data_IF_917698700216
#
_entry.id   IF_917698700216
#
_cell.length_a   1.000
_cell.length_b   1.000
_cell.length_c   1.000
_cell.angle_alpha   90.00
_cell.angle_beta   90.00
_cell.angle_gamma   90.00
#
_symmetry.space_group_name_H-M   'P 1'
#
loop_
_entity.id
_entity.type
_entity.pdbx_description
1 polymer ?
#
# COMPACT_ATOMS: atom_id res chain seq x y z
N UNK A 1 25.46 36.24 7.74
CA UNK A 1 24.41 35.73 6.90
C UNK A 1 24.45 34.70 5.71
N UNK A 2 24.57 33.53 6.37
CA UNK A 2 25.23 32.17 5.05
C UNK A 2 24.42 32.22 3.88
N UNK A 3 25.05 31.38 3.63
CA UNK A 3 24.86 31.23 1.77
C UNK A 3 23.77 30.46 1.55
N UNK A 4 23.94 28.99 2.67
CA UNK A 4 22.70 28.67 2.85
C UNK A 4 21.23 29.18 3.66
N UNK A 5 21.39 30.51 4.13
CA UNK A 5 20.30 30.96 3.83
C UNK A 5 19.51 32.26 3.31
N UNK A 6 20.45 32.07 1.97
CA UNK A 6 20.39 33.27 1.20
C UNK A 6 19.70 32.47 0.11
N UNK A 7 20.04 31.42 -0.24
CA UNK A 7 19.65 30.88 -1.29
C UNK A 7 18.39 29.85 -0.64
N UNK A 8 17.61 30.02 0.81
CA UNK A 8 16.43 29.12 1.04
C UNK A 8 15.51 30.73 1.04
N UNK A 9 15.79 32.29 0.87
CA UNK A 9 15.43 33.29 0.69
C UNK A 9 15.34 33.23 -0.56
N UNK A 10 16.02 33.29 -1.81
CA UNK A 10 16.56 33.05 -2.85
C UNK A 10 14.86 32.12 -3.64
N UNK A 11 14.85 31.25 -3.41
CA UNK A 11 13.87 30.01 -3.73
C UNK A 11 12.28 30.33 -3.00
N UNK A 12 12.19 30.54 -1.76
CA UNK A 12 11.01 31.44 -1.44
C UNK A 12 10.53 32.39 -1.88
N UNK A 13 11.16 33.11 -2.60
CA UNK A 13 11.29 34.56 -3.28
C UNK A 13 10.30 33.65 -4.56
N UNK A 14 11.33 33.21 -5.17
CA UNK A 14 10.95 32.61 -6.88
C UNK A 14 9.59 31.62 -6.49
N UNK A 15 9.17 31.16 -5.40
CA UNK A 15 7.72 29.90 -5.00
C UNK A 15 6.92 31.42 -4.57
N UNK A 16 7.17 32.20 -4.44
CA UNK A 16 5.86 33.73 -3.53
C UNK A 16 5.75 33.81 -5.58
N UNK A 17 6.67 34.03 -6.26
CA UNK A 17 6.65 35.05 -7.56
C UNK A 17 5.65 33.91 -8.76
N UNK A 18 6.13 32.86 -8.52
CA UNK A 18 5.13 31.81 -9.38
C UNK A 18 4.01 31.56 -8.97
N UNK A 19 3.74 31.79 -7.64
CA UNK A 19 2.62 31.66 -7.47
C UNK A 19 1.68 32.88 -7.44
N UNK A 20 2.31 33.92 -7.56
CA UNK A 20 1.98 35.17 -7.86
C UNK A 20 1.18 35.28 -9.30
N UNK A 21 1.89 34.97 -10.49
CA UNK A 21 1.70 34.72 -11.12
C UNK A 21 1.03 34.21 -12.02
N UNK A 22 0.86 32.87 -11.72
CA UNK A 22 -0.66 31.82 -11.64
C UNK A 22 -1.89 32.78 -11.17
N UNK A 23 -1.52 33.60 -9.55
CA UNK A 23 -2.68 34.09 -9.44
C UNK A 23 -3.28 35.34 -10.37
N UNK A 24 -2.39 36.18 -10.91
CA UNK A 24 -2.49 37.03 -12.08
C UNK A 24 -2.93 36.23 -13.46
N UNK A 25 -2.64 35.36 -13.94
CA UNK A 25 -2.57 34.67 -14.73
C UNK A 25 -4.71 33.95 -14.96
N UNK A 26 -4.61 33.76 -13.16
CA UNK A 26 -6.30 32.75 -13.44
C UNK A 26 -6.99 34.37 -12.74
N UNK A 27 -6.60 35.34 -12.81
CA UNK A 27 -7.89 36.09 -12.74
C UNK A 27 -7.67 36.88 -13.92
N UNK A 28 -7.19 37.12 -14.52
CA UNK A 28 -6.96 37.63 -16.08
C UNK A 28 -8.36 36.57 -17.12
N UNK A 29 -9.19 35.36 -16.43
CA UNK A 29 -9.18 34.74 -17.55
C UNK A 29 -10.89 34.56 -17.12
N UNK A 30 -11.65 35.57 -16.40
CA UNK A 30 -12.48 35.55 -15.99
C UNK A 30 -13.93 36.58 -15.43
N UNK A 31 -15.22 36.89 -15.58
CA UNK A 31 -15.60 38.48 -15.73
C UNK A 31 -15.82 37.74 -14.33
N UNK A 32 -16.33 39.40 -13.55
CA UNK A 32 -17.21 39.86 -12.77
C UNK A 32 -17.38 39.21 -11.78
N UNK A 33 -16.67 38.86 -10.42
CA UNK A 33 -16.69 40.07 -9.14
C UNK A 33 -17.80 38.70 -8.14
N UNK A 34 -17.76 37.67 -8.38
CA UNK A 34 -18.62 37.04 -7.18
C UNK A 34 -17.69 35.82 -6.94
N UNK A 35 -16.92 35.50 -7.28
CA UNK A 35 -15.59 34.36 -7.22
C UNK A 35 -14.65 34.73 -6.40
N UNK A 36 -14.50 36.04 -6.22
CA UNK A 36 -13.50 36.58 -5.21
C UNK A 36 -13.46 36.42 -4.05
N UNK A 37 -14.38 35.99 -3.03
CA UNK A 37 -14.80 36.03 -1.83
C UNK A 37 -14.81 34.24 -1.28
N UNK A 38 -14.98 33.21 -1.92
CA UNK A 38 -14.85 31.50 -1.98
C UNK A 38 -13.70 31.34 -2.35
N UNK A 39 -13.03 31.37 -3.22
CA UNK A 39 -11.73 30.90 -3.40
C UNK A 39 -10.78 31.55 -2.32
N UNK A 40 -10.04 32.75 -1.81
CA UNK A 40 -9.25 33.12 -0.88
C UNK A 40 -9.77 32.76 0.27
N UNK A 41 -10.96 32.78 0.75
CA UNK A 41 -11.25 31.75 2.04
C UNK A 41 -10.43 30.58 2.42
N UNK A 42 -10.85 30.17 1.41
CA UNK A 42 -10.21 28.53 1.25
C UNK A 42 -8.64 28.60 1.71
N UNK A 43 -7.80 29.71 0.96
CA UNK A 43 -6.29 29.83 1.17
C UNK A 43 -5.89 30.14 2.45
N UNK A 44 -6.52 31.26 2.53
CA UNK A 44 -5.93 32.19 4.17
C UNK A 44 -6.65 31.51 4.91
N UNK A 45 -7.58 30.83 5.10
CA UNK A 45 -8.36 30.59 6.70
C UNK A 45 -8.31 29.18 7.08
N UNK A 46 -8.35 28.28 6.30
CA UNK A 46 -7.57 26.74 6.03
C UNK A 46 -6.25 26.68 6.68
N UNK A 47 -5.40 27.77 6.36
CA UNK A 47 -4.26 27.78 7.10
C UNK A 47 -3.58 27.87 8.22
N UNK A 48 -4.58 28.34 9.28
CA UNK A 48 -4.47 28.95 10.63
C UNK A 48 -5.34 27.78 11.90
N UNK A 49 -5.78 26.83 10.88
CA UNK A 49 -6.51 25.86 11.92
C UNK A 49 -5.84 24.45 12.27
N UNK A 50 -4.34 24.57 12.56
CA UNK A 50 -3.68 23.85 12.76
C UNK A 50 -4.28 22.97 13.78
N UNK A 51 -4.19 21.29 13.97
CA UNK A 51 -4.56 20.81 15.31
C UNK A 51 -4.21 21.49 16.86
N UNK A 52 -5.38 22.01 16.90
CA UNK A 52 -4.83 23.07 18.36
C UNK A 52 -4.94 22.14 19.46
N UNK A 53 -5.36 20.79 19.61
CA UNK A 53 -4.90 19.72 20.74
C UNK A 53 -3.50 19.15 20.69
N UNK A 54 -2.56 19.21 19.84
CA UNK A 54 -1.26 19.17 19.34
C UNK A 54 -0.51 20.34 18.91
N UNK A 55 0.06 20.73 19.66
CA UNK A 55 1.28 21.99 19.84
C UNK A 55 2.55 21.52 19.67
N UNK A 56 3.35 21.87 18.45
CA UNK A 56 4.65 21.85 18.03
C UNK A 56 5.64 22.00 19.41
N UNK A 57 6.89 21.45 19.61
CA UNK A 57 7.68 21.62 20.53
C UNK A 57 7.88 23.45 20.87
N UNK A 58 7.67 24.39 19.92
CA UNK A 58 7.90 25.77 19.75
C UNK A 58 6.38 26.60 20.51
N UNK A 59 5.28 25.68 20.41
CA UNK A 59 4.09 26.40 20.95
C UNK A 59 3.00 26.25 19.60
N UNK A 60 3.76 26.47 18.55
CA UNK A 60 2.51 26.49 17.12
C UNK A 60 1.66 25.43 17.25
N UNK A 61 0.87 25.61 16.69
CA UNK A 61 -0.13 24.68 16.34
C UNK A 61 0.53 24.15 14.71
N UNK A 62 -0.15 22.47 15.63
CA UNK A 62 0.83 21.49 14.53
C UNK A 62 0.38 21.74 13.05
N UNK A 63 1.06 21.88 12.06
CA UNK A 63 -0.14 21.86 10.85
C UNK A 63 -0.67 20.27 10.68
N UNK A 64 -2.16 20.29 10.13
CA UNK A 64 -2.85 19.70 9.82
C UNK A 64 -2.57 18.51 9.00
N UNK A 65 -2.66 16.99 9.38
CA UNK A 65 -1.50 16.16 8.39
C UNK A 65 -2.86 15.39 7.66
N UNK A 66 -2.12 15.18 6.31
CA UNK A 66 -3.09 14.76 5.32
C UNK A 66 -4.37 14.18 5.71
N UNK A 67 -4.66 13.17 6.35
CA UNK A 67 -5.98 12.26 6.29
C UNK A 67 -6.92 13.65 6.87
N UNK A 68 -6.30 14.56 7.48
CA UNK A 68 -7.48 15.59 8.43
C UNK A 68 -7.62 16.14 7.14
N UNK A 69 -6.58 16.38 6.10
CA UNK A 69 -6.89 17.55 5.26
C UNK A 69 -7.59 17.00 4.51
N UNK A 70 -7.55 15.21 3.70
CA UNK A 70 -8.55 14.75 3.15
C UNK A 70 -9.97 14.40 3.83
N UNK A 71 -10.05 14.18 5.07
CA UNK A 71 -11.33 14.10 5.97
C UNK A 71 -12.10 15.78 5.77
N UNK A 72 -11.66 17.21 5.45
CA UNK A 72 -12.47 17.84 5.30
C UNK A 72 -12.79 18.40 3.67
N UNK A 73 -11.85 17.67 3.14
CA UNK A 73 -12.09 17.64 1.24
C UNK A 73 -13.29 16.20 1.12
N UNK A 74 -13.52 15.31 1.97
CA UNK A 74 -14.83 14.37 2.21
C UNK A 74 -16.04 15.05 2.38
N UNK A 75 -15.61 15.65 3.58
CA UNK A 75 -16.84 16.32 4.09
C UNK A 75 -17.71 17.54 2.92
N UNK A 76 -16.64 18.05 2.18
CA UNK A 76 -17.29 19.21 1.22
C UNK A 76 -17.87 18.31 0.13
N UNK A 77 -16.71 17.10 -0.16
CA UNK A 77 -18.29 16.21 -1.35
C UNK A 77 -19.09 15.86 -1.18
N UNK A 78 -19.15 15.39 0.10
CA UNK A 78 -20.33 14.98 0.74
C UNK A 78 -21.45 16.22 1.35
N UNK A 79 -21.17 17.25 1.50
CA UNK A 79 -22.06 18.60 1.14
C UNK A 79 -22.05 18.54 -0.25
N UNK A 80 -21.42 18.51 -1.15
CA UNK A 80 -21.83 18.70 -2.58
C UNK A 80 -22.77 17.96 -3.33
N UNK A 81 -22.86 16.78 -2.81
CA UNK A 81 -24.04 15.44 -3.39
C UNK A 81 -25.12 15.94 -2.43
N UNK A 82 -25.18 16.23 -1.46
CA UNK A 82 -26.29 16.79 -0.79
C UNK A 82 -27.06 17.78 -1.75
N UNK A 83 -26.51 18.85 -2.37
CA UNK A 83 -26.74 19.72 -2.81
C UNK A 83 -27.33 19.32 -4.31
N UNK A 84 -26.51 18.92 -4.68
CA UNK A 84 -26.79 18.00 -6.14
C UNK A 84 -28.03 17.11 -6.06
N UNK A 85 -28.44 16.50 -5.25
CA UNK A 85 -29.70 15.40 -4.80
C UNK A 85 -30.87 16.62 -4.69
N UNK A 86 -30.36 17.72 -3.72
CA UNK A 86 -31.54 18.70 -3.71
C UNK A 86 -31.77 19.42 -5.25
N UNK A 87 -30.76 19.45 -5.93
CA UNK A 87 -31.09 20.29 -7.21
C UNK A 87 -30.73 21.78 -7.21
N UNK A 88 -29.90 22.06 -5.54
CA UNK A 88 -29.52 23.34 -5.43
C UNK A 88 -28.26 23.88 -6.06
N UNK A 89 -27.33 22.74 -6.50
CA UNK A 89 -26.33 23.32 -7.36
C UNK A 89 -25.81 22.46 -8.07
N UNK A 90 -25.94 23.03 -9.47
CA UNK A 90 -25.58 23.25 -10.84
C UNK A 90 -24.11 22.73 -11.20
N UNK A 91 -23.08 23.12 -10.09
CA UNK A 91 -21.82 22.86 -10.46
C UNK A 91 -20.89 21.78 -10.54
N UNK A 92 -19.49 21.67 -11.50
CA UNK A 92 -19.20 20.25 -11.60
C UNK A 92 -18.81 19.91 -10.59
N UNK A 93 -18.86 18.40 -10.56
CA UNK A 93 -18.24 17.61 -9.08
C UNK A 93 -16.75 18.58 -8.19
N UNK A 94 -16.77 18.51 -7.03
CA UNK A 94 -15.63 19.52 -6.70
C UNK A 94 -14.23 18.69 -6.94
N UNK A 95 -14.46 17.14 -7.40
CA UNK A 95 -13.33 16.13 -7.35
C UNK A 95 -12.31 16.63 -8.84
N UNK A 96 -12.03 17.55 -9.10
CA UNK A 96 -11.32 18.22 -10.51
C UNK A 96 -9.80 17.85 -10.55
N UNK A 97 -9.42 18.15 -11.73
CA UNK A 97 -7.83 18.21 -11.86
C UNK A 97 -7.50 18.75 -10.47
N UNK A 98 -7.29 19.81 -10.78
CA UNK A 98 -6.77 20.62 -9.52
C UNK A 98 -6.68 20.37 -8.18
N UNK A 99 -8.33 19.44 -7.08
CA UNK A 99 -8.17 18.97 -6.65
C UNK A 99 -7.15 17.77 -6.28
N UNK A 100 -6.49 17.08 -7.35
CA UNK A 100 -5.88 15.58 -7.71
C UNK A 100 -4.25 16.21 -7.34
N UNK A 101 -4.31 17.66 -8.24
CA UNK A 101 -2.52 18.43 -8.31
C UNK A 101 -2.20 18.91 -6.83
N UNK A 102 -3.27 19.25 -5.83
CA UNK A 102 -3.49 19.74 -4.70
C UNK A 102 -2.78 18.22 -3.52
N UNK A 103 -3.46 17.10 -3.74
CA UNK A 103 -3.36 16.28 -2.80
C UNK A 103 -1.92 15.53 -3.42
N UNK A 104 -1.64 15.68 -5.00
CA UNK A 104 -0.44 15.30 -5.23
C UNK A 104 0.92 16.09 -4.80
N UNK A 105 0.48 17.17 -4.45
CA UNK A 105 1.68 18.42 -3.83
C UNK A 105 2.01 18.35 -2.70
N UNK A 106 1.03 18.09 -1.65
CA UNK A 106 0.62 17.84 -0.75
C UNK A 106 1.39 16.67 0.04
N UNK A 107 1.40 15.29 -0.58
CA UNK A 107 1.93 13.78 -0.22
C UNK A 107 3.33 13.93 -0.62
N UNK A 108 4.03 14.32 -1.67
CA UNK A 108 5.23 14.92 -1.83
C UNK A 108 5.90 15.70 -0.87
N UNK A 109 5.21 17.20 -0.63
CA UNK A 109 5.86 17.62 0.53
C UNK A 109 5.92 16.92 2.40
N UNK A 110 4.66 16.24 2.40
CA UNK A 110 4.71 15.31 3.34
C UNK A 110 5.84 14.27 3.24
N UNK A 111 5.69 13.15 2.35
CA UNK A 111 7.21 12.66 1.75
C UNK A 111 8.39 13.51 1.85
N UNK A 112 8.73 14.35 1.63
CA UNK A 112 9.78 15.32 1.44
C UNK A 112 10.58 15.78 3.53
N UNK A 113 9.21 16.05 4.19
CA UNK A 113 9.39 16.11 5.69
C UNK A 113 9.56 15.07 6.20
N UNK A 114 9.02 13.69 5.86
CA UNK A 114 9.63 12.15 6.56
C UNK A 114 10.98 12.16 6.37
N UNK A 115 11.53 12.37 5.23
CA UNK A 115 13.10 11.73 4.86
C UNK A 115 14.09 13.06 5.40
N UNK A 116 13.52 14.24 5.43
CA UNK A 116 14.16 15.94 6.09
C UNK A 116 14.57 15.25 8.06
N UNK A 117 12.94 14.40 8.13
CA UNK A 117 13.33 14.08 9.60
C UNK A 117 13.70 13.19 10.17
N UNK A 118 14.39 12.07 8.57
CA UNK A 118 15.05 10.41 9.05
C UNK A 118 13.56 10.31 9.80
N UNK A 119 12.66 10.04 9.54
CA UNK A 119 11.40 9.06 9.85
C UNK A 119 12.02 8.03 9.58
N UNK A 120 11.61 6.74 10.40
CA UNK A 120 11.81 5.55 10.05
C UNK A 120 10.41 4.84 8.99
N UNK A 121 11.43 4.54 7.54
CA UNK A 121 10.56 4.04 6.75
C UNK A 121 9.78 2.77 6.45
N UNK A 122 10.64 1.82 7.31
CA UNK A 122 9.91 0.61 7.83
C UNK A 122 9.03 0.19 8.41
N UNK A 123 8.48 1.24 9.12
CA UNK A 123 7.10 1.64 10.25
C UNK A 123 5.97 1.25 9.93
N UNK A 124 5.51 0.65 10.27
CA UNK A 124 3.67 0.25 9.79
C UNK A 124 3.96 -0.32 7.62
N UNK A 125 5.00 -0.92 7.83
CA UNK A 125 5.48 -1.92 6.22
C UNK A 125 5.44 -3.43 6.71
N UNK A 126 5.86 -4.39 5.78
CA UNK A 126 5.40 -5.60 6.03
C UNK A 126 6.55 -6.19 7.40
N UNK A 127 7.41 -5.32 7.72
CA UNK A 127 8.87 -5.29 8.94
C UNK A 127 7.63 -5.06 10.11
N UNK A 128 6.32 -4.76 10.33
CA UNK A 128 6.09 -4.61 11.24
C UNK A 128 4.72 -5.40 11.48
N UNK A 129 4.63 -6.67 10.54
CA UNK A 129 4.09 -7.74 10.32
C UNK A 129 4.01 -8.35 11.42
N UNK A 130 3.94 -9.94 10.68
CA UNK A 130 3.80 -11.31 11.45
C UNK A 130 5.37 -11.32 11.37
N UNK A 131 6.21 -11.97 12.70
CA UNK A 131 7.28 -12.89 12.73
C UNK A 131 7.63 -14.16 12.40
N UNK A 132 8.40 -14.95 12.29
CA UNK A 132 8.77 -16.15 11.89
C UNK A 132 8.14 -17.53 12.67
N UNK A 133 8.21 -16.62 13.90
CA UNK A 133 7.46 -17.57 15.28
C UNK A 133 6.17 -17.77 14.69
N UNK A 134 5.74 -16.52 14.81
CA UNK A 134 4.14 -16.42 14.56
C UNK A 134 3.45 -17.05 13.60
N UNK A 135 4.23 -16.97 12.29
CA UNK A 135 3.93 -17.69 10.87
C UNK A 135 4.23 -19.51 11.36
N UNK A 136 5.31 -20.22 12.22
CA UNK A 136 5.66 -21.42 12.51
C UNK A 136 3.89 -22.11 13.71
N UNK A 137 3.72 -20.86 14.77
CA UNK A 137 2.12 -21.48 15.48
C UNK A 137 1.14 -21.14 14.58
N UNK A 138 1.15 -20.40 13.24
CA UNK A 138 -0.21 -20.90 12.91
C UNK A 138 -0.15 -21.68 11.64
N UNK A 139 1.03 -21.95 10.96
CA UNK A 139 0.93 -23.51 10.43
C UNK A 139 0.83 -24.84 11.10
N UNK A 140 1.05 -24.45 12.22
CA UNK A 140 0.70 -25.41 13.28
C UNK A 140 -0.30 -25.74 13.87
N UNK A 141 -0.96 -24.98 13.99
CA UNK A 141 -2.45 -24.91 13.90
C UNK A 141 -3.59 -24.90 12.85
N UNK A 142 -2.68 -24.55 11.54
CA UNK A 142 -3.60 -25.30 10.41
C UNK A 142 -3.59 -26.92 10.19
N UNK A 143 -2.25 -27.34 10.46
CA UNK A 143 -2.12 -28.57 10.02
C UNK A 143 -2.78 -29.36 11.59
N UNK A 144 -3.27 -28.72 12.71
CA UNK A 144 -4.01 -29.63 13.78
C UNK A 144 -5.06 -29.63 13.23
N UNK A 145 -5.48 -28.87 12.57
CA UNK A 145 -6.82 -28.72 12.50
C UNK A 145 -7.61 -30.95 11.31
N UNK A 146 -6.24 -30.80 10.27
CA UNK A 146 -6.02 -32.18 9.69
C UNK A 146 -7.17 -32.58 8.55
N UNK A 147 -7.62 -31.24 8.32
CA UNK A 147 -8.83 -30.82 7.35
C UNK A 147 -7.98 -30.82 5.95
N UNK A 148 -8.26 -31.12 4.64
CA UNK A 148 -7.77 -31.13 3.82
C UNK A 148 -8.07 -29.30 3.13
N UNK A 149 -9.39 -29.27 3.43
CA UNK A 149 -9.55 -28.03 3.19
C UNK A 149 -8.83 -26.74 3.76
N UNK A 150 -8.64 -27.08 5.38
CA UNK A 150 -7.32 -26.02 6.06
C UNK A 150 -5.82 -26.07 5.45
N UNK A 151 -5.65 -27.24 4.83
CA UNK A 151 -4.62 -27.02 4.15
C UNK A 151 -4.30 -26.20 2.98
N UNK A 152 -5.40 -25.56 2.72
CA UNK A 152 -5.61 -24.83 1.65
C UNK A 152 -5.12 -22.93 2.01
N UNK A 153 -5.69 -22.90 3.29
CA UNK A 153 -5.32 -21.36 3.95
C UNK A 153 -3.57 -21.28 4.38
N UNK A 154 -2.64 -22.26 4.50
CA UNK A 154 -0.98 -21.97 4.94
C UNK A 154 -0.77 -21.61 3.17
N UNK A 155 -1.16 -22.25 2.36
CA UNK A 155 -1.13 -21.86 0.72
C UNK A 155 -1.66 -20.70 0.07
N UNK A 156 -2.57 -20.09 0.45
CA UNK A 156 -3.10 -18.84 -0.05
C UNK A 156 -1.74 -17.45 0.86
N UNK A 157 -1.95 -18.04 2.83
CA UNK A 157 -1.06 -17.43 3.39
C UNK A 157 0.24 -17.18 2.51
N UNK A 158 1.25 -18.03 2.57
CA UNK A 158 2.36 -18.39 2.55
C UNK A 158 3.02 -18.09 0.68
N UNK A 159 1.84 -18.07 -0.30
CA UNK A 159 2.46 -17.55 -1.32
C UNK A 159 2.23 -16.11 -1.45
N UNK A 160 1.21 -15.95 -0.67
CA UNK A 160 1.26 -14.14 -0.36
C UNK A 160 1.96 -13.25 -0.21
N UNK A 161 2.21 -14.10 0.68
CA UNK A 161 4.13 -13.45 2.06
C UNK A 161 5.22 -13.99 0.49
N UNK A 162 5.11 -14.84 0.07
CA UNK A 162 6.49 -14.95 -0.44
C UNK A 162 6.42 -14.22 -2.21
N UNK A 163 4.92 -13.78 -2.63
CA UNK A 163 4.90 -13.19 -3.77
C UNK A 163 4.73 -11.78 -3.48
N UNK A 164 4.57 -11.31 -2.81
CA UNK A 164 4.01 -9.78 -2.11
C UNK A 164 2.57 -9.64 -2.63
N UNK A 165 1.90 -10.83 -2.97
CA UNK A 165 0.88 -10.35 -4.32
C UNK A 165 -0.51 -10.25 -3.29
N UNK A 166 -1.40 -9.63 -4.27
CA UNK A 166 -2.89 -9.40 -3.64
C UNK A 166 -3.60 -10.67 -4.14
N UNK A 167 -4.52 -10.71 -2.93
CA UNK A 167 -5.80 -11.75 -2.87
C UNK A 167 -6.06 -12.09 -4.13
N UNK A 168 -6.61 -11.01 -4.97
CA UNK A 168 -7.20 -10.95 -6.06
C UNK A 168 -6.40 -11.93 -7.20
N UNK A 169 -4.97 -11.96 -7.23
CA UNK A 169 -4.06 -11.57 -8.01
C UNK A 169 -4.11 -13.33 -7.87
N UNK A 170 -4.10 -14.05 -6.85
CA UNK A 170 -3.30 -15.42 -6.03
C UNK A 170 -4.83 -16.38 -6.55
N UNK A 171 -6.32 -15.75 -6.43
CA UNK A 171 -7.69 -16.79 -6.74
C UNK A 171 -7.58 -17.02 -8.18
N UNK A 172 -6.47 -16.46 -9.13
CA UNK A 172 -6.42 -16.70 -10.57
C UNK A 172 -5.20 -17.54 -11.07
N UNK A 173 -4.35 -17.77 -9.94
CA UNK A 173 -3.76 -18.98 -10.38
C UNK A 173 -3.73 -20.19 -10.29
N UNK A 174 -3.30 -20.75 -11.30
CA UNK A 174 -3.66 -22.23 -11.83
C UNK A 174 -2.94 -23.03 -11.70
N UNK A 175 -2.75 -24.42 -11.88
CA UNK A 175 -1.36 -25.05 -11.79
C UNK A 175 -0.49 -25.16 -12.79
N UNK A 176 -1.17 -24.96 -14.44
CA UNK A 176 -0.47 -24.86 -15.71
C UNK A 176 0.53 -23.40 -15.36
N UNK A 177 0.76 -22.81 -14.10
CA UNK A 177 0.84 -21.21 -13.74
C UNK A 177 1.97 -21.63 -13.35
N UNK A 178 2.06 -22.61 -12.75
CA UNK A 178 3.37 -23.16 -11.52
C UNK A 178 4.36 -23.62 -12.81
N UNK A 179 5.81 -23.14 -12.06
CA UNK A 179 6.33 -23.63 -13.37
C UNK A 179 8.17 -23.34 -12.10
N UNK A 180 8.82 -25.13 -12.36
CA UNK A 180 9.81 -24.46 -11.34
C UNK A 180 11.28 -24.36 -12.83
N UNK A 181 12.31 -23.59 -12.04
CA UNK A 181 13.26 -23.28 -12.58
C UNK A 181 14.50 -23.61 -11.87
N UNK A 182 15.70 -24.36 -12.26
CA UNK A 182 17.00 -24.21 -11.88
C UNK A 182 17.74 -22.93 -11.89
N UNK A 183 18.07 -22.50 -10.56
CA UNK A 183 18.94 -20.88 -10.87
C UNK A 183 20.29 -21.26 -10.09
N UNK A 184 21.13 -21.55 -11.46
CA UNK A 184 22.75 -22.21 -11.28
C UNK A 184 22.98 -20.83 -10.99
N UNK A 185 24.17 -21.34 -9.78
CA UNK A 185 25.09 -20.29 -8.80
C UNK A 185 24.37 -19.46 -7.60
N UNK A 186 23.10 -19.57 -7.57
CA UNK A 186 22.07 -18.99 -6.47
C UNK A 186 22.46 -19.20 -4.53
N UNK A 187 23.54 -20.45 -5.11
CA UNK A 187 23.83 -20.84 -3.36
C UNK A 187 25.02 -21.87 -3.16
N UNK A 188 24.95 -22.49 -2.45
CA UNK A 188 25.57 -23.65 -1.71
C UNK A 188 25.27 -25.04 -2.25
N UNK A 189 23.61 -24.55 -2.36
CA UNK A 189 22.75 -26.14 -2.98
C UNK A 189 22.00 -25.41 -3.95
N UNK A 190 21.47 -26.46 -4.91
CA UNK A 190 20.62 -26.05 -6.12
C UNK A 190 19.53 -25.48 -5.64
N UNK A 191 19.30 -24.08 -5.95
CA UNK A 191 17.99 -23.29 -5.54
C UNK A 191 17.05 -23.38 -6.94
N UNK A 192 15.90 -24.37 -6.74
CA UNK A 192 14.86 -24.61 -7.72
C UNK A 192 13.51 -24.06 -6.89
N UNK A 193 13.43 -22.09 -7.45
CA UNK A 193 12.45 -21.77 -6.90
C UNK A 193 11.01 -21.84 -7.60
N UNK A 194 9.51 -21.92 -7.20
CA UNK A 194 8.62 -22.16 -7.72
C UNK A 194 8.57 -20.99 -8.08
N UNK A 195 8.36 -20.70 -9.60
CA UNK A 195 7.99 -19.38 -10.53
C UNK A 195 6.71 -19.79 -10.69
N UNK A 196 5.61 -18.84 -11.03
CA UNK A 196 4.64 -18.59 -10.86
C UNK A 196 3.81 -17.47 -11.70
N UNK A 197 3.67 -17.83 -13.44
CA UNK A 197 3.03 -16.42 -14.33
C UNK A 197 2.11 -16.61 -13.81
N UNK A 198 1.77 -15.01 -13.12
CA UNK A 198 0.11 -13.77 -13.09
C UNK A 198 0.48 -12.80 -14.00
N UNK A 199 -1.21 -13.77 -14.90
CA UNK A 199 -1.57 -13.25 -16.40
C UNK A 199 -2.63 -12.69 -16.35
N UNK A 200 -3.48 -12.80 -15.05
CA UNK A 200 -4.85 -11.55 -14.40
C UNK A 200 -4.34 -10.48 -13.28
N UNK A 201 -4.92 -9.51 -13.31
CA UNK A 201 -5.29 -8.78 -12.09
C UNK A 201 -5.89 -7.72 -12.84
N UNK A 202 -6.18 -6.48 -11.44
CA UNK A 202 -7.09 -5.57 -12.04
C UNK A 202 -6.58 -4.17 -12.58
N UNK A 203 -5.28 -4.18 -12.22
CA UNK A 203 -4.12 -3.73 -13.02
C UNK A 203 -3.91 -4.17 -14.43
N UNK A 204 -3.68 -5.61 -14.79
CA UNK A 204 -3.27 -6.31 -15.88
C UNK A 204 -4.34 -6.95 -16.36
N UNK A 205 -5.14 -5.95 -17.08
CA UNK A 205 -6.68 -6.78 -17.37
C UNK A 205 -6.09 -7.43 -19.03
N UNK A 206 -4.93 -7.11 -19.28
CA UNK A 206 -4.67 -7.00 -21.00
C UNK A 206 -3.88 -8.51 -21.18
N UNK A 207 -3.26 -9.01 -20.07
CA UNK A 207 -2.80 -10.27 -20.30
C UNK A 207 -1.33 -10.43 -20.53
N UNK A 208 -0.74 -9.52 -19.54
CA UNK A 208 0.44 -9.58 -19.79
C UNK A 208 0.99 -10.15 -18.92
N UNK A 209 2.54 -10.63 -19.30
CA UNK A 209 3.41 -11.93 -18.49
C UNK A 209 3.50 -11.22 -17.32
N UNK A 210 3.60 -11.49 -15.97
CA UNK A 210 4.42 -10.81 -14.81
C UNK A 210 4.69 -12.65 -14.02
N UNK A 211 5.73 -12.33 -13.73
CA UNK A 211 6.06 -13.14 -12.84
C UNK A 211 6.43 -13.02 -11.23
N UNK A 212 5.86 -13.92 -10.47
CA UNK A 212 5.84 -13.99 -8.90
C UNK A 212 7.28 -15.49 -8.60
N UNK A 213 7.98 -14.82 -7.77
CA UNK A 213 8.97 -16.62 -7.57
C UNK A 213 8.88 -16.71 -6.01
N UNK A 214 8.57 -17.77 -5.76
CA UNK A 214 8.65 -18.14 -4.21
C UNK A 214 10.04 -19.06 -4.32
N UNK A 215 10.99 -18.71 -3.50
CA UNK A 215 11.94 -19.69 -3.28
C UNK A 215 11.77 -20.43 -1.95
N UNK A 216 12.81 -21.80 -2.36
CA UNK A 216 12.32 -22.53 -0.60
C UNK A 216 13.01 -22.34 0.68
N UNK A 217 12.31 -22.23 1.56
CA UNK A 217 12.37 -21.89 2.94
C UNK A 217 13.61 -23.13 3.44
N UNK A 218 14.46 -22.89 4.39
CA UNK A 218 15.24 -23.97 5.30
C UNK A 218 14.02 -24.42 6.40
N UNK A 219 13.06 -23.62 6.54
CA UNK A 219 12.15 -23.96 7.32
C UNK A 219 10.88 -24.68 7.06
N UNK A 220 10.57 -25.99 7.25
CA UNK A 220 9.38 -26.67 6.08
C UNK A 220 8.06 -26.27 6.69
N UNK A 221 7.91 -25.76 7.70
CA UNK A 221 6.51 -24.99 8.28
C UNK A 221 6.00 -23.77 7.86
N UNK A 222 7.21 -23.04 7.18
CA UNK A 222 6.89 -21.79 6.62
C UNK A 222 7.25 -21.69 4.85
N UNK A 223 7.65 -22.56 5.00
CA UNK A 223 8.17 -22.94 3.45
C UNK A 223 6.70 -22.55 2.27
N UNK A 224 6.56 -21.90 1.18
CA UNK A 224 5.56 -21.72 0.71
C UNK A 224 5.34 -23.00 -0.13
N UNK A 225 6.64 -23.79 -1.21
CA UNK A 225 6.92 -24.74 -1.84
C UNK A 225 5.80 -25.98 -1.01
N UNK A 226 6.58 -26.29 0.29
CA UNK A 226 5.87 -27.52 1.26
C UNK A 226 4.69 -27.59 1.40
N UNK A 227 3.91 -25.66 1.74
CA UNK A 227 2.63 -25.76 1.91
C UNK A 227 1.19 -26.25 0.72
N UNK A 228 2.34 -25.91 -0.39
CA UNK A 228 1.87 -26.21 -1.78
C UNK A 228 1.90 -27.78 -1.92
N UNK A 229 2.97 -28.09 -1.68
CA UNK A 229 2.99 -30.17 -2.18
C UNK A 229 1.86 -30.78 -1.26
N UNK A 230 1.84 -30.24 0.23
CA UNK A 230 0.93 -30.83 1.00
C UNK A 230 -0.83 -31.23 0.19
N UNK A 231 -1.01 -29.90 0.01
CA UNK A 231 -2.05 -30.03 -0.74
C UNK A 231 -2.35 -30.74 -2.26
N UNK A 232 -1.55 -30.63 -2.96
CA UNK A 232 -1.12 -31.72 -3.98
C UNK A 232 -1.29 -33.12 -3.77
N UNK A 233 -0.44 -33.19 -2.85
CA UNK A 233 0.04 -34.63 -1.81
C UNK A 233 -1.71 -35.56 -2.07
N UNK A 234 -2.51 -34.03 -0.93
CA UNK A 234 -4.10 -34.52 -0.54
C UNK A 234 -4.88 -34.92 -1.77
N UNK A 235 -4.75 -33.70 -2.79
CA UNK A 235 -5.88 -33.31 -4.29
C UNK A 235 -5.34 -35.28 -4.58
N UNK A 236 -4.67 -35.05 -5.06
CA UNK A 236 -3.80 -36.26 -6.05
C UNK A 236 -3.98 -37.96 -4.75
N UNK A 237 -3.66 -38.26 -4.06
CA UNK A 237 -4.04 -39.45 -3.18
C UNK A 237 -4.73 -39.76 -2.56
N UNK A 238 -5.93 -38.79 -2.43
CA UNK A 238 -6.95 -38.78 -1.84
C UNK A 238 -7.15 -39.52 -0.46
N UNK A 239 -5.94 -39.55 0.57
CA UNK A 239 -5.60 -40.20 1.52
C UNK A 239 -5.16 -39.19 2.70
N UNK A 240 -6.23 -38.71 3.52
CA UNK A 240 -6.19 -38.28 4.77
C UNK A 240 -5.16 -38.91 5.62
N UNK A 241 -5.06 -39.90 5.54
CA UNK A 241 -4.05 -40.98 6.24
C UNK A 241 -2.67 -40.55 6.46
N UNK A 242 -1.99 -39.76 5.23
CA UNK A 242 -0.65 -39.48 5.56
C UNK A 242 0.30 -38.25 6.00
N UNK A 243 -0.93 -37.22 6.26
CA UNK A 243 -0.96 -36.03 7.34
C UNK A 243 -0.36 -36.40 8.54
N UNK A 244 -1.35 -37.43 9.13
CA UNK A 244 -1.14 -38.31 10.33
C UNK A 244 0.42 -39.17 10.63
N UNK A 245 0.92 -39.17 9.18
CA UNK A 245 2.42 -39.59 9.39
C UNK A 245 3.38 -38.84 9.19
N UNK A 246 3.42 -37.43 8.25
CA UNK A 246 3.90 -36.21 8.51
C UNK A 246 4.47 -35.88 9.91
N UNK A 247 3.19 -35.49 10.21
CA UNK A 247 2.85 -35.36 11.78
C UNK A 247 3.74 -36.04 12.81
N UNK A 248 3.30 -37.48 12.92
CA UNK A 248 3.92 -38.33 13.22
C UNK A 248 5.51 -38.38 12.85
N UNK A 249 6.14 -38.14 12.24
CA UNK A 249 7.61 -37.96 11.90
C UNK A 249 8.37 -37.04 12.41
N UNK A 250 7.44 -35.63 12.61
CA UNK A 250 8.15 -34.80 13.49
C UNK A 250 7.85 -34.59 14.91
N UNK A 251 7.15 -35.60 15.52
CA UNK A 251 7.07 -35.97 16.72
C UNK A 251 7.87 -37.29 17.56
N UNK A 252 8.70 -37.50 16.30
CA UNK A 252 10.07 -38.40 16.31
C UNK A 252 11.51 -38.31 16.35
N UNK A 253 11.95 -36.97 15.81
CA UNK A 253 12.68 -36.52 15.99
C UNK A 253 13.25 -35.63 17.14
N UNK A 254 13.91 -36.41 18.15
CA UNK A 254 14.39 -35.88 19.04
C UNK A 254 15.98 -36.05 18.48
#
# INVERSE_FOLDING_TARGET
>A
MDEYTRDNIANSQEIHQVVTDIITDHAAARPSNTVKQETSYVFEDARPRGNKRQKTKAGDAKALSLAGVEAYAKAVIDLYKLQQALLLNSHPHPRGKTYHDLFDTLKRSETERKRKNYADRALGTVLDGYNVEDMVQLTDYWLSQNDGVSLRDPVDFFLGHALLARGESRRFIEFPDMLTLELPDEGSQTCTPLVIIMNRGKTNQHGRIEYGAAMRCKNVNVCPLNAVALVYYTLILNRVALVKFYIASKTLSF
#
